data_IF_781930095426
#
_entry.id   IF_781930095426
#
_cell.length_a   1.000
_cell.length_b   1.000
_cell.length_c   1.000
_cell.angle_alpha   90.00
_cell.angle_beta   90.00
_cell.angle_gamma   90.00
#
_symmetry.space_group_name_H-M   'P 1'
#
loop_
_entity.id
_entity.type
_entity.pdbx_description
1 polymer ?
#
# COMPACT_ATOMS: atom_id res chain seq x y z
N UNK A 1 -31.49 -2.53 11.71
CA UNK A 1 -30.75 -3.02 11.45
C UNK A 1 -30.42 -2.90 9.73
N UNK A 2 -30.93 -3.00 8.62
CA UNK A 2 -30.50 -2.04 7.26
C UNK A 2 -29.93 -0.96 7.39
N UNK A 3 -30.35 0.07 8.24
CA UNK A 3 -29.59 1.62 8.28
C UNK A 3 -28.38 1.38 9.11
N UNK A 4 -27.63 1.16 9.99
CA UNK A 4 -26.64 0.72 10.48
C UNK A 4 -25.76 -0.07 9.78
N UNK A 5 -26.09 -1.26 8.98
CA UNK A 5 -25.80 -1.60 7.87
C UNK A 5 -25.12 -0.83 6.37
N UNK A 6 -25.92 0.06 6.44
CA UNK A 6 -25.92 1.13 5.27
C UNK A 6 -24.46 2.19 5.70
N UNK A 7 -25.09 2.90 7.18
CA UNK A 7 -23.68 3.64 7.59
C UNK A 7 -22.65 2.93 7.52
N UNK A 8 -22.44 1.30 7.78
CA UNK A 8 -21.22 0.71 8.53
C UNK A 8 -20.43 0.97 7.09
N UNK A 9 -21.65 0.07 5.62
CA UNK A 9 -20.63 0.50 4.67
C UNK A 9 -20.05 1.52 4.20
N UNK A 10 -21.32 3.10 4.07
CA UNK A 10 -20.48 4.14 4.04
C UNK A 10 -19.11 4.07 4.48
N UNK A 11 -18.91 3.96 6.15
CA UNK A 11 -17.35 4.01 6.45
C UNK A 11 -16.82 3.35 6.24
N UNK A 12 -16.75 2.15 5.54
CA UNK A 12 -15.82 1.22 5.22
C UNK A 12 -15.23 2.06 3.63
N UNK A 13 -16.37 2.17 3.02
CA UNK A 13 -15.71 3.24 1.97
C UNK A 13 -15.03 3.98 1.98
N UNK A 14 -15.50 5.46 2.93
CA UNK A 14 -14.28 6.04 3.20
C UNK A 14 -12.77 5.62 3.29
N UNK A 15 -12.86 4.58 4.88
CA UNK A 15 -11.66 3.85 5.18
C UNK A 15 -11.10 3.60 4.02
N UNK A 16 -11.80 2.88 3.18
CA UNK A 16 -11.22 1.93 1.28
C UNK A 16 -10.38 3.32 1.01
N UNK A 17 -10.84 4.16 0.54
CA UNK A 17 -10.35 5.76 -0.08
C UNK A 17 -9.50 6.52 1.06
N UNK A 18 -8.96 6.30 1.64
CA UNK A 18 -8.19 7.15 2.60
C UNK A 18 -7.19 5.47 3.00
N UNK A 19 -7.23 4.52 2.79
CA UNK A 19 -6.43 3.30 2.40
C UNK A 19 -6.01 3.12 1.39
N UNK A 20 -6.67 4.05 0.48
CA UNK A 20 -5.63 3.79 -0.75
C UNK A 20 -4.79 5.47 -1.24
N UNK A 21 -5.29 6.21 -0.81
CA UNK A 21 -4.35 7.78 -0.48
C UNK A 21 -3.48 7.32 0.26
N UNK A 22 -3.61 6.95 1.53
CA UNK A 22 -2.08 6.95 2.21
C UNK A 22 -1.72 5.61 2.65
N UNK A 23 -2.20 4.21 2.56
CA UNK A 23 -1.68 3.07 2.85
C UNK A 23 -0.51 2.77 2.31
N UNK A 24 0.07 3.51 1.25
CA UNK A 24 1.23 3.15 0.56
C UNK A 24 2.44 3.35 1.51
N UNK A 25 1.90 4.73 2.45
CA UNK A 25 2.88 5.04 3.34
C UNK A 25 3.01 3.86 4.79
N UNK A 26 2.18 3.22 4.73
CA UNK A 26 2.33 1.91 5.81
C UNK A 26 3.32 1.03 5.45
N UNK A 27 3.31 0.67 3.92
CA UNK A 27 4.86 0.05 3.59
C UNK A 27 6.51 0.50 3.81
N UNK A 28 6.25 1.88 4.54
CA UNK A 28 7.23 2.24 5.01
C UNK A 28 8.35 1.21 6.15
N UNK A 29 6.87 1.14 7.00
CA UNK A 29 7.41 0.73 8.47
C UNK A 29 6.72 -0.87 7.73
N UNK A 30 5.85 -1.65 7.42
CA UNK A 30 5.67 -2.99 7.27
C UNK A 30 6.11 -3.31 6.02
N UNK A 31 6.44 -3.66 5.36
CA UNK A 31 6.83 -3.89 3.72
C UNK A 31 6.23 -4.87 2.85
N UNK A 32 5.42 -6.03 3.87
CA UNK A 32 4.43 -6.84 3.36
C UNK A 32 2.89 -5.58 3.30
N UNK A 33 2.72 -4.24 3.86
CA UNK A 33 1.27 -3.91 3.68
C UNK A 33 1.48 -3.28 2.32
N UNK A 34 2.65 -3.23 1.25
CA UNK A 34 2.48 -3.16 -0.34
C UNK A 34 1.61 -4.07 -0.85
N UNK A 35 1.64 -5.31 -0.23
CA UNK A 35 0.69 -5.97 -1.11
C UNK A 35 -1.42 -6.32 -1.23
N UNK A 36 -1.50 -6.10 -0.23
CA UNK A 36 -3.22 -5.53 -0.09
C UNK A 36 -2.90 -3.80 -0.37
N UNK A 37 -2.40 -3.40 -0.38
CA UNK A 37 -2.64 -1.59 -1.25
C UNK A 37 -2.40 -1.53 -2.10
N UNK A 38 -1.60 -2.35 -2.97
CA UNK A 38 -1.33 -2.76 -4.65
C UNK A 38 -2.51 -3.56 -4.45
N UNK A 39 -3.07 -4.20 -4.60
CA UNK A 39 -4.62 -5.51 -4.65
C UNK A 39 -5.56 -3.73 -4.50
N UNK A 40 -5.66 -3.20 -3.24
CA UNK A 40 -6.86 -2.06 -3.33
C UNK A 40 -7.01 -1.37 -4.42
N UNK A 41 -5.76 -0.74 -4.15
CA UNK A 41 -5.44 0.67 -5.67
C UNK A 41 -5.56 0.15 -6.80
N UNK A 42 -5.29 -1.00 -7.27
CA UNK A 42 -5.42 -1.69 -8.80
C UNK A 42 -7.05 -1.94 -8.80
N UNK A 43 -8.21 -2.78 -7.77
CA UNK A 43 -8.97 -2.47 -7.87
C UNK A 43 -10.01 -1.46 -7.91
N UNK A 44 -9.67 -0.05 -7.13
CA UNK A 44 -10.00 1.67 -7.53
C UNK A 44 -10.10 1.90 -8.77
N UNK A 45 -9.13 1.70 -9.44
CA UNK A 45 -8.16 1.88 -10.84
C UNK A 45 -8.85 1.38 -11.60
N UNK A 46 -9.04 -0.09 -11.82
CA UNK A 46 -10.23 -0.68 -12.59
C UNK A 46 -11.57 -0.29 -12.80
N UNK A 47 -12.22 0.07 -11.23
CA UNK A 47 -13.57 0.09 -11.12
C UNK A 47 -13.90 1.73 -11.66
N UNK A 48 -12.71 2.49 -11.86
CA UNK A 48 -12.60 3.67 -12.31
C UNK A 48 -12.49 4.11 -14.11
N UNK A 49 -11.66 3.25 -14.08
CA UNK A 49 -11.66 2.81 -15.41
C UNK A 49 -12.12 2.25 -16.59
N UNK A 50 -12.49 1.69 -16.18
CA UNK A 50 -14.09 0.76 -16.66
C UNK A 50 -15.20 1.03 -16.26
N UNK A 51 -15.51 2.13 -15.73
CA UNK A 51 -16.62 3.00 -15.44
C UNK A 51 -17.98 2.06 -14.45
N UNK A 52 -17.13 1.14 -14.00
CA UNK A 52 -17.97 0.33 -13.38
C UNK A 52 -18.82 1.05 -11.88
N UNK A 53 -19.87 0.59 -11.63
CA UNK A 53 -20.35 0.50 -10.57
C UNK A 53 -19.19 0.07 -9.22
N UNK A 54 -19.43 0.83 -8.60
CA UNK A 54 -18.72 0.46 -7.28
C UNK A 54 -19.47 -0.84 -6.69
N UNK A 55 -19.02 -1.62 -5.92
CA UNK A 55 -19.61 -3.09 -5.03
C UNK A 55 -20.57 -2.42 -3.64
N UNK A 56 -19.46 -1.82 -3.02
CA UNK A 56 -19.53 -1.10 -2.13
C UNK A 56 -20.64 0.31 -2.05
N UNK A 57 -20.93 1.01 -2.77
CA UNK A 57 -21.82 1.90 -3.79
C UNK A 57 -22.65 1.46 -4.05
N UNK A 58 -23.05 0.23 -4.60
CA UNK A 58 -24.21 -1.05 -4.73
C UNK A 58 -24.25 -1.48 -3.73
N UNK A 59 -23.96 -1.97 -2.77
CA UNK A 59 -24.17 -2.46 -0.94
C UNK A 59 -24.58 -1.03 -0.53
N UNK A 60 -24.16 -0.15 -0.47
CA UNK A 60 -25.03 1.04 0.34
C UNK A 60 -26.32 1.61 -0.13
N UNK A 61 -26.41 1.63 -1.54
CA UNK A 61 -27.15 2.18 -1.84
C UNK A 61 -28.82 0.92 -1.90
N UNK A 62 -28.08 -0.36 -2.11
CA UNK A 62 -29.44 -1.25 -1.73
C UNK A 62 -29.78 -1.18 -0.26
N UNK A 63 -28.61 -0.88 0.30
CA UNK A 63 -28.77 -0.96 1.76
C UNK A 63 -29.96 0.27 2.45
N UNK A 64 -29.82 1.20 1.56
CA UNK A 64 -30.42 2.69 2.21
C UNK A 64 -32.07 2.14 1.77
N UNK A 65 -32.09 1.87 0.63
CA UNK A 65 -33.38 1.43 0.05
C UNK A 65 -34.36 0.32 1.03
N UNK A 66 -33.88 -0.75 1.53
CA UNK A 66 -33.91 -1.55 1.81
C UNK A 66 -34.42 -0.52 3.78
N UNK A 67 -33.60 0.31 3.90
CA UNK A 67 -33.98 0.83 5.27
C UNK A 67 -34.96 2.09 5.07
N UNK A 68 -35.91 2.42 3.77
CA UNK A 68 -36.35 3.02 3.69
C UNK A 68 -36.27 4.62 3.56
N UNK A 69 -35.08 4.65 3.17
CA UNK A 69 -34.14 6.44 2.80
C UNK A 69 -34.06 6.13 1.49
N UNK A 70 -33.76 7.42 0.92
CA UNK A 70 -33.31 7.89 -0.37
C UNK A 70 -32.26 6.90 -0.70
N UNK A 71 -31.87 6.39 -1.97
CA UNK A 71 -30.76 5.84 -2.23
C UNK A 71 -29.80 6.77 -2.76
N UNK A 72 -28.46 6.39 -3.32
CA UNK A 72 -27.56 7.14 -4.11
C UNK A 72 -28.00 7.85 -4.89
N UNK A 73 -27.74 8.93 -5.48
CA UNK A 73 -28.91 9.30 -6.69
C UNK A 73 -27.18 9.24 -7.63
N UNK A 74 -26.02 9.53 -7.66
CA UNK A 74 -24.70 9.02 -8.07
C UNK A 74 -24.10 8.27 -7.37
N UNK A 75 -22.63 8.34 -8.05
CA UNK A 75 -21.52 7.29 -7.04
C UNK A 75 -21.30 8.08 -5.92
N UNK A 76 -20.29 7.19 -4.98
CA UNK A 76 -20.31 7.69 -3.84
C UNK A 76 -19.66 9.15 -3.88
N UNK A 77 -18.35 9.03 -4.66
CA UNK A 77 -17.61 10.42 -4.60
C UNK A 77 -18.55 11.34 -5.09
N UNK A 78 -19.11 11.11 -5.94
CA UNK A 78 -19.90 12.37 -6.10
C UNK A 78 -21.18 13.05 -5.48
N UNK A 79 -21.65 11.56 -4.48
CA UNK A 79 -22.54 11.76 -3.21
C UNK A 79 -21.89 12.37 -2.25
N UNK A 80 -20.73 12.12 -1.72
CA UNK A 80 -20.33 12.29 -0.46
C UNK A 80 -18.77 13.61 -0.72
N UNK A 81 -18.02 13.46 -1.69
CA UNK A 81 -17.00 14.76 -1.97
C UNK A 81 -17.20 15.31 -2.87
N UNK A 82 -18.20 15.75 -3.93
CA UNK A 82 -18.48 16.19 -4.90
C UNK A 82 -19.10 17.08 -4.45
N UNK A 83 -18.45 18.34 -4.43
CA UNK A 83 -19.53 19.48 -4.39
C UNK A 83 -20.07 19.81 -2.50
N UNK A 84 -19.70 18.90 -1.80
CA UNK A 84 -19.30 18.80 0.03
C UNK A 84 -18.38 18.89 -0.12
N UNK A 85 -16.97 18.49 0.19
CA UNK A 85 -15.56 18.88 0.47
C UNK A 85 -15.16 19.59 -0.51
N UNK A 86 -15.40 19.60 -1.88
CA UNK A 86 -14.61 20.45 -2.60
C UNK A 86 -15.85 20.77 -4.05
N UNK A 87 -15.19 22.17 -4.47
CA UNK A 87 -16.04 22.11 -6.13
C UNK A 87 -15.81 21.35 -7.11
N UNK A 88 -16.87 21.23 -7.46
CA UNK A 88 -16.81 20.08 -8.97
C UNK A 88 -15.56 20.49 -10.17
N UNK A 89 -15.30 21.94 -10.11
CA UNK A 89 -14.14 22.20 -10.72
C UNK A 89 -12.96 22.10 -10.16
N UNK A 90 -12.45 21.45 -8.91
CA UNK A 90 -11.38 20.56 -8.23
C UNK A 90 -11.51 19.59 -8.44
N UNK A 91 -12.36 19.06 -8.42
CA UNK A 91 -12.25 17.18 -8.40
C UNK A 91 -11.03 16.83 -9.28
N UNK A 92 -11.05 17.42 -10.27
CA UNK A 92 -9.61 16.93 -10.98
C UNK A 92 -8.62 17.07 -10.52
N UNK A 93 -8.24 18.24 -9.94
CA UNK A 93 -6.76 18.31 -9.20
C UNK A 93 -6.98 17.79 -7.69
N UNK A 94 -7.77 17.27 -7.32
CA UNK A 94 -8.00 16.31 -6.11
C UNK A 94 -7.86 14.73 -6.56
N UNK A 95 -8.13 14.18 -7.96
CA UNK A 95 -7.59 12.91 -8.26
C UNK A 95 -6.26 12.99 -8.45
N UNK A 96 -5.56 14.12 -9.29
CA UNK A 96 -4.29 14.49 -9.57
C UNK A 96 -3.31 14.48 -7.94
N UNK A 97 -4.25 14.92 -6.83
CA UNK A 97 -3.51 15.07 -6.00
C UNK A 97 -3.08 13.73 -5.25
N UNK A 98 -4.12 13.18 -5.01
CA UNK A 98 -4.33 11.47 -4.50
C UNK A 98 -3.98 10.63 -5.35
N UNK A 99 -3.37 10.60 -6.87
CA UNK A 99 -2.54 9.74 -7.56
C UNK A 99 -1.20 10.14 -7.36
N UNK A 100 -0.75 11.53 -7.60
CA UNK A 100 1.05 12.32 -6.93
C UNK A 100 0.90 11.60 -5.65
N UNK A 101 0.01 11.60 -4.58
CA UNK A 101 0.63 10.76 -3.24
C UNK A 101 0.45 9.29 -3.30
N UNK A 102 0.25 8.19 -4.18
CA UNK A 102 0.11 7.13 -4.16
C UNK A 102 1.62 6.83 -4.94
N UNK A 103 1.91 7.82 -5.82
CA UNK A 103 3.15 7.41 -6.36
C UNK A 103 4.39 7.28 -6.16
N UNK A 104 4.16 8.69 -5.09
CA UNK A 104 5.23 9.50 -4.32
C UNK A 104 5.42 8.12 -3.24
N UNK A 105 4.20 7.81 -2.31
CA UNK A 105 4.41 6.71 -1.53
C UNK A 105 5.10 5.68 -1.96
N UNK A 106 4.78 4.42 -2.99
CA UNK A 106 5.29 3.37 -3.69
C UNK A 106 6.39 3.97 -3.95
N UNK A 107 6.96 5.01 -4.36
CA UNK A 107 8.72 5.66 -4.90
C UNK A 107 9.47 5.78 -3.40
N UNK A 108 9.06 5.95 -2.51
CA UNK A 108 8.94 5.84 -1.33
C UNK A 108 9.41 4.64 -0.81
N UNK A 109 8.64 4.00 -1.06
CA UNK A 109 8.76 2.23 -0.43
C UNK A 109 9.96 1.79 -1.71
N UNK A 110 10.13 1.73 -2.65
CA UNK A 110 11.16 1.04 -3.20
C UNK A 110 12.58 1.51 -3.28
N UNK A 111 12.67 3.15 -2.99
CA UNK A 111 13.79 3.60 -2.28
C UNK A 111 14.62 3.05 -1.04
N UNK A 112 13.49 3.06 -0.33
CA UNK A 112 13.88 2.49 1.34
C UNK A 112 14.20 0.74 1.01
N UNK A 113 13.22 -0.09 0.26
CA UNK A 113 14.03 -1.20 0.06
C UNK A 113 15.01 -1.19 -1.09
N UNK A 114 14.93 -0.65 -1.63
CA UNK A 114 16.71 -0.79 -2.49
C UNK A 114 17.95 -0.32 -1.35
N UNK A 115 17.60 0.65 -0.52
CA UNK A 115 18.79 1.10 -0.05
C UNK A 115 18.99 -0.33 1.15
N UNK A 116 18.27 -0.78 1.50
CA UNK A 116 18.46 -1.97 2.95
C UNK A 116 18.77 -3.04 2.20
N UNK A 117 18.87 -3.52 0.85
CA UNK A 117 19.28 -4.54 0.07
C UNK A 117 20.66 -4.00 0.02
N UNK A 118 20.84 -2.71 -0.78
CA UNK A 118 22.39 -2.13 -0.78
C UNK A 118 23.03 -2.11 0.62
N UNK A 119 22.59 -1.99 1.62
CA UNK A 119 23.21 -1.55 2.72
C UNK A 119 23.57 -2.36 3.32
N UNK A 120 23.05 -3.88 3.08
CA UNK A 120 23.66 -5.06 3.36
C UNK A 120 25.00 -5.51 3.05
N UNK A 121 24.93 -5.38 1.80
CA UNK A 121 25.54 -5.76 0.97
C UNK A 121 27.10 -4.88 1.37
N UNK A 122 26.59 -3.50 1.55
CA UNK A 122 28.45 -2.82 2.06
C UNK A 122 28.97 -3.17 3.46
N UNK A 123 27.96 -3.63 4.60
CA UNK A 123 28.28 -3.65 5.66
C UNK A 123 28.94 -5.13 5.82
N UNK A 124 28.79 -6.00 4.94
CA UNK A 124 29.57 -7.34 4.26
C UNK A 124 30.85 -7.08 4.21
N UNK A 125 31.16 -6.17 3.12
CA UNK A 125 32.20 -5.68 3.02
C UNK A 125 32.84 -4.63 3.65
N UNK A 126 32.57 -4.10 4.50
CA UNK A 126 33.53 -3.20 5.84
C UNK A 126 33.22 -4.45 6.95
N UNK A 127 33.02 -5.12 7.37
CA UNK A 127 32.95 -6.14 8.33
C UNK A 127 34.73 -5.98 8.68
N UNK A 128 34.71 -6.18 10.15
CA UNK A 128 36.20 -6.16 10.47
C UNK A 128 37.21 -7.28 9.60
N UNK A 129 37.99 -6.70 8.46
CA UNK A 129 38.83 -7.84 8.25
C UNK A 129 39.29 -8.64 9.26
N UNK A 130 38.80 -9.84 9.33
CA UNK A 130 39.82 -11.07 10.39
C UNK A 130 40.88 -10.63 10.20
N UNK A 131 41.76 -10.32 10.53
CA UNK A 131 43.21 -10.59 9.84
C UNK A 131 43.84 -11.43 9.81
N UNK A 132 43.35 -12.85 8.79
CA UNK A 132 44.06 -13.61 8.26
C UNK A 132 46.00 -13.41 8.50
N UNK A 133 46.28 -13.72 9.82
CA UNK A 133 47.58 -14.13 10.03
C UNK A 133 47.51 -15.12 9.52
N UNK A 134 48.22 -14.98 8.46
CA UNK A 134 49.24 -16.07 7.57
C UNK A 134 50.14 -16.81 8.28
N UNK A 135 49.58 -18.14 8.72
CA UNK A 135 51.03 -18.78 9.79
C UNK A 135 52.44 -18.36 8.52
N UNK A 136 53.31 -18.32 9.42
CA UNK A 136 54.62 -18.21 8.85
C UNK A 136 55.05 -19.13 7.74
N UNK A 137 55.28 -18.90 6.66
CA UNK A 137 55.39 -20.02 5.56
C UNK A 137 56.33 -21.41 5.61
N UNK A 138 56.56 -22.02 6.84
CA UNK A 138 57.54 -22.79 7.45
C UNK A 138 57.24 -23.97 7.88
N UNK A 139 56.01 -24.06 8.32
CA UNK A 139 55.70 -25.74 8.73
C UNK A 139 54.69 -25.66 7.78
N UNK A 140 54.76 -27.45 7.12
CA UNK A 140 53.88 -28.15 6.15
C UNK A 140 53.21 -28.20 6.49
N UNK A 141 51.29 -27.95 6.21
CA UNK A 141 50.12 -28.32 6.99
C UNK A 141 50.20 -29.77 6.37
N UNK A 142 50.41 -31.03 7.37
CA UNK A 142 50.09 -32.28 7.24
C UNK A 142 48.84 -32.37 7.81
N UNK A 143 48.20 -33.30 6.58
CA UNK A 143 46.75 -33.62 6.87
C UNK A 143 46.84 -34.65 8.20
N UNK A 144 46.24 -34.70 9.07
CA UNK A 144 45.92 -35.39 10.28
C UNK A 144 44.51 -36.25 10.07
N UNK A 145 45.00 -37.33 9.93
CA UNK A 145 43.95 -38.41 8.98
C UNK A 145 43.57 -39.47 10.12
N UNK A 146 43.05 -38.93 11.61
CA UNK A 146 42.87 -40.09 12.89
C UNK A 146 41.90 -40.82 11.90
N UNK A 147 42.77 -41.65 11.81
CA UNK A 147 41.94 -43.36 11.82
C UNK A 147 40.90 -43.31 13.42
N UNK A 148 39.72 -43.11 12.85
CA UNK A 148 38.84 -44.68 13.71
C UNK A 148 37.75 -44.43 13.42
#
# INVERSE_FOLDING_TARGET
>A
MYRLLAELTMVTHFAYLVFVAVGGFLAWRWPRAIVPHLAATAAGVVIFAASLNCPLTWAEDRLRRRAGQAGLPRGFVDTYLDGVLYPERAARWVLLLAGALIVASWLGAYLRWRQRRYGACTQVRNGPVTQYVMPPDDEPVVPRWDEK
#
